data_IF_436108472215
#
_entry.id   IF_436108472215
#
_cell.length_a   1.000
_cell.length_b   1.000
_cell.length_c   1.000
_cell.angle_alpha   90.00
_cell.angle_beta   90.00
_cell.angle_gamma   90.00
#
_symmetry.space_group_name_H-M   'P 1'
#
loop_
_entity.id
_entity.type
_entity.pdbx_description
1 polymer ?
#
# COMPACT_ATOMS: atom_id res chain seq x y z
N UNK A 1 -14.00 -3.68 -0.51
CA UNK A 1 -13.77 -5.01 -0.55
C UNK A 1 -12.72 -5.96 0.69
N UNK A 2 -12.30 -6.90 0.59
CA UNK A 2 -12.06 -7.50 1.95
C UNK A 2 -10.34 -8.97 1.09
N UNK A 3 -9.94 -8.72 1.29
CA UNK A 3 -8.59 -9.24 1.26
C UNK A 3 -8.36 -10.79 1.88
N UNK A 4 -8.40 -11.93 1.32
CA UNK A 4 -7.71 -12.99 2.11
C UNK A 4 -6.60 -13.24 2.10
N UNK A 5 -5.57 -13.01 3.19
CA UNK A 5 -4.68 -13.05 4.00
C UNK A 5 -3.99 -14.49 3.20
N UNK A 6 -4.81 -15.91 3.35
CA UNK A 6 -4.41 -16.69 3.43
C UNK A 6 -3.91 -17.07 1.75
N UNK A 7 -4.95 -16.37 1.10
CA UNK A 7 -4.08 -16.63 -0.74
C UNK A 7 -3.29 -15.09 -0.94
N UNK A 8 -2.66 -14.44 -0.16
CA UNK A 8 -1.96 -13.37 -0.74
C UNK A 8 -0.71 -14.08 -1.12
N UNK A 9 0.03 -14.37 -1.95
CA UNK A 9 1.29 -15.30 -2.33
C UNK A 9 2.30 -14.20 -2.79
N UNK A 10 2.07 -12.93 -2.85
CA UNK A 10 3.56 -12.05 -3.21
C UNK A 10 2.27 -10.42 -2.97
N UNK A 11 3.64 -9.83 -2.78
CA UNK A 11 3.13 -8.41 -2.56
C UNK A 11 4.99 -7.47 -3.18
N UNK A 12 3.95 -6.31 -4.34
CA UNK A 12 4.82 -5.94 -5.01
C UNK A 12 5.16 -4.38 -4.06
N UNK A 13 6.39 -4.20 -3.89
CA UNK A 13 6.61 -2.87 -3.11
C UNK A 13 7.56 -1.84 -3.79
N UNK A 14 7.49 -0.86 -4.21
CA UNK A 14 8.49 -0.06 -4.71
C UNK A 14 8.33 1.49 -4.09
N UNK A 15 9.48 1.90 -3.72
CA UNK A 15 10.04 3.26 -3.73
C UNK A 15 9.36 4.25 -4.78
N UNK A 16 8.81 5.31 -5.09
CA UNK A 16 8.47 6.27 -6.13
C UNK A 16 9.79 6.91 -6.37
N UNK A 17 10.41 7.35 -4.94
CA UNK A 17 11.52 8.42 -5.66
C UNK A 17 13.02 7.49 -5.68
N UNK A 18 12.97 6.64 -4.57
CA UNK A 18 13.91 5.94 -4.55
C UNK A 18 14.58 4.79 -6.09
N UNK A 19 13.35 4.78 -6.18
CA UNK A 19 13.24 3.23 -7.44
C UNK A 19 13.55 1.90 -6.96
N UNK A 20 13.83 1.90 -5.26
CA UNK A 20 14.09 0.64 -5.02
C UNK A 20 12.73 -0.13 -4.67
N UNK A 21 12.88 -1.85 -5.40
CA UNK A 21 11.84 -2.45 -5.98
C UNK A 21 12.08 -3.87 -5.26
N UNK A 22 11.02 -4.31 -4.11
CA UNK A 22 10.80 -5.59 -3.69
C UNK A 22 9.93 -6.50 -3.83
N UNK A 23 10.23 -7.68 -4.27
CA UNK A 23 8.96 -8.95 -4.33
C UNK A 23 9.30 -9.71 -3.04
N UNK A 24 8.30 -9.53 -2.66
CA UNK A 24 8.02 -10.21 -1.38
C UNK A 24 7.14 -11.54 -1.48
N UNK A 25 8.09 -12.95 -1.29
CA UNK A 25 7.15 -14.03 -1.10
C UNK A 25 7.14 -14.70 0.09
N UNK A 26 7.89 -14.22 1.24
CA UNK A 26 7.90 -15.22 2.60
C UNK A 26 6.71 -14.65 3.21
N UNK A 27 5.63 -15.48 4.01
CA UNK A 27 4.51 -15.25 4.09
C UNK A 27 4.50 -15.00 5.39
N UNK A 28 4.97 -15.06 6.08
CA UNK A 28 5.41 -14.36 7.65
C UNK A 28 5.67 -12.49 7.17
N UNK A 29 6.63 -12.11 6.15
CA UNK A 29 6.93 -11.09 5.75
C UNK A 29 5.19 -10.60 5.43
N UNK A 30 4.87 -11.02 4.92
CA UNK A 30 3.53 -11.24 3.83
C UNK A 30 2.44 -10.27 4.99
N UNK A 31 2.31 -11.34 6.13
CA UNK A 31 1.17 -11.16 7.22
C UNK A 31 1.79 -10.05 7.89
N UNK A 32 2.94 -9.40 8.33
CA UNK A 32 3.35 -8.46 8.88
C UNK A 32 2.69 -7.40 8.06
N UNK A 33 3.78 -7.24 6.98
CA UNK A 33 2.98 -6.07 5.70
C UNK A 33 1.65 -5.79 5.49
N UNK A 34 0.98 -6.96 5.50
CA UNK A 34 -0.92 -6.71 5.97
C UNK A 34 -1.36 -6.35 7.24
N UNK A 35 -0.71 -6.18 8.33
CA UNK A 35 -1.04 -6.18 9.26
C UNK A 35 -0.98 -4.96 9.56
N UNK A 36 0.18 -4.35 9.72
CA UNK A 36 0.42 -2.86 9.42
C UNK A 36 0.01 -1.69 8.58
N UNK A 37 -0.58 -2.34 7.25
CA UNK A 37 -1.61 -1.71 6.17
C UNK A 37 -2.90 -1.80 7.19
N UNK A 38 -3.25 -3.03 7.65
CA UNK A 38 -4.96 -2.72 8.13
C UNK A 38 -5.10 -2.07 9.26
N UNK A 39 -4.12 -1.43 10.26
CA UNK A 39 -4.35 -0.37 11.20
C UNK A 39 -4.43 0.68 10.64
N UNK A 40 -4.29 0.90 9.61
CA UNK A 40 -4.16 2.84 9.26
C UNK A 40 -5.86 2.94 9.26
N UNK A 41 -5.71 4.10 9.93
CA UNK A 41 -7.61 5.06 9.86
C UNK A 41 -7.17 5.72 8.37
N UNK A 42 -8.32 5.13 8.28
CA UNK A 42 -8.82 5.92 6.43
C UNK A 42 -10.50 6.28 6.76
N UNK A 43 -10.05 7.96 6.16
CA UNK A 43 -11.94 8.22 5.51
C UNK A 43 -11.64 8.49 4.05
N UNK A 44 -12.86 8.33 3.26
CA UNK A 44 -12.69 8.56 1.92
C UNK A 44 -12.61 10.34 1.40
N UNK A 45 -11.66 10.26 0.60
CA UNK A 45 -11.40 12.16 0.40
C UNK A 45 -11.75 12.36 -1.44
N UNK A 46 -12.71 13.06 -1.54
CA UNK A 46 -12.87 13.38 -3.15
C UNK A 46 -12.52 14.85 -3.74
N UNK A 47 -11.51 15.10 -2.86
CA UNK A 47 -10.67 16.25 -3.32
C UNK A 47 -9.17 16.32 -3.94
N UNK A 48 -8.45 17.12 -4.37
CA UNK A 48 -7.25 17.17 -4.96
C UNK A 48 -6.21 16.62 -3.93
N UNK A 49 -5.46 15.35 -4.14
CA UNK A 49 -4.01 14.76 -3.85
C UNK A 49 -2.55 15.10 -4.32
N UNK A 50 -3.01 15.92 -5.83
CA UNK A 50 -1.82 16.11 -7.14
C UNK A 50 -0.46 16.38 -6.50
N UNK A 51 -0.47 17.74 -5.81
CA UNK A 51 1.05 18.17 -4.47
C UNK A 51 1.39 17.19 -3.68
N UNK A 52 0.82 16.11 -3.36
CA UNK A 52 1.56 14.47 -2.99
C UNK A 52 2.14 13.67 -3.23
N UNK A 53 1.92 14.00 -4.93
CA UNK A 53 1.79 12.71 -5.58
C UNK A 53 3.89 11.57 -5.35
N UNK A 54 4.66 12.82 -4.96
CA UNK A 54 6.44 12.03 -4.73
C UNK A 54 6.58 12.16 -3.66
N UNK A 55 5.75 12.63 -2.55
CA UNK A 55 6.43 12.84 -1.12
C UNK A 55 7.26 11.52 -0.68
N UNK A 56 7.92 10.61 -0.47
CA UNK A 56 7.92 9.43 -0.01
C UNK A 56 6.79 8.69 -0.54
N UNK A 57 6.34 8.82 -1.51
CA UNK A 57 5.24 7.27 -1.65
C UNK A 57 6.05 6.50 -2.05
N UNK A 58 4.99 5.17 -1.70
CA UNK A 58 5.50 4.02 -2.41
C UNK A 58 3.86 3.47 -3.29
N UNK A 59 4.39 2.78 -3.68
CA UNK A 59 3.33 1.92 -4.45
C UNK A 59 3.59 0.71 -4.26
N UNK A 60 2.76 -0.11 -3.97
CA UNK A 60 2.58 -1.67 -2.95
C UNK A 60 1.17 -2.28 -3.94
N UNK A 61 1.37 -3.35 -4.14
CA UNK A 61 0.29 -4.24 -5.03
C UNK A 61 0.50 -5.89 -3.87
N UNK A 62 -0.82 -6.06 -3.84
CA UNK A 62 -1.32 -7.47 -3.65
C UNK A 62 -2.04 -8.45 -4.38
N UNK A 63 -0.57 -9.23 -4.18
CA UNK A 63 -1.05 -10.42 -5.53
C UNK A 63 -1.85 -11.56 -4.33
N UNK A 64 -3.20 -12.00 -4.94
CA UNK A 64 -3.78 -13.23 -4.73
C UNK A 64 -3.89 -14.28 -5.52
N UNK A 65 -3.77 -15.48 -5.59
CA UNK A 65 -3.88 -16.41 -6.37
C UNK A 65 -3.24 -16.27 -7.45
N UNK A 66 -2.04 -15.71 -7.69
CA UNK A 66 -1.02 -15.00 -8.46
C UNK A 66 -1.76 -14.17 -9.38
N UNK A 67 -2.83 -13.61 -9.33
CA UNK A 67 -3.25 -12.72 -9.81
C UNK A 67 -3.26 -10.94 -9.27
N UNK A 68 -3.44 -10.30 -9.47
CA UNK A 68 -3.23 -8.69 -9.48
C UNK A 68 -4.51 -8.18 -8.67
N UNK A 69 -4.69 -8.13 -7.34
CA UNK A 69 -5.83 -8.33 -6.32
C UNK A 69 -5.76 -6.72 -6.11
N UNK A 70 -5.23 -5.72 -5.22
CA UNK A 70 -4.82 -4.66 -5.12
C UNK A 70 -3.94 -4.10 -4.97
N UNK A 71 -4.16 -2.74 -5.42
CA UNK A 71 -3.12 -1.68 -5.45
C UNK A 71 -2.99 -0.64 -4.86
N UNK A 72 -2.34 -0.27 -3.56
CA UNK A 72 -2.19 0.76 -2.70
C UNK A 72 -1.01 2.00 -3.05
N UNK A 73 -1.66 2.96 -3.24
CA UNK A 73 -0.27 4.18 -3.74
C UNK A 73 -0.60 5.31 -2.56
N UNK A 74 0.47 4.99 -1.67
CA UNK A 74 0.74 6.15 -0.62
C UNK A 74 1.63 7.84 -1.10
N UNK A 75 0.54 8.72 -0.76
CA UNK A 75 0.93 10.01 -1.19
C UNK A 75 1.35 11.15 0.08
N UNK A 76 2.45 10.53 0.22
CA UNK A 76 3.27 11.14 1.61
C UNK A 76 2.52 10.47 2.85
N UNK A 77 2.39 10.84 3.97
CA UNK A 77 1.86 10.30 5.62
C UNK A 77 0.30 10.97 5.31
N UNK A 78 -0.54 11.81 4.43
CA UNK A 78 -1.64 12.06 4.37
C UNK A 78 -2.69 11.75 3.49
N UNK A 79 -2.41 11.03 2.73
CA UNK A 79 -2.89 10.10 2.18
C UNK A 79 -2.94 8.80 0.93
N UNK A 80 -3.57 8.09 0.97
CA UNK A 80 -3.81 6.74 0.17
C UNK A 80 -4.85 6.93 -0.97
N UNK A 81 -4.15 6.11 -2.32
CA UNK A 81 -4.84 6.04 -3.31
C UNK A 81 -5.29 4.12 -3.41
N UNK A 82 -6.41 3.75 -3.36
CA UNK A 82 -6.50 2.26 -3.05
C UNK A 82 -7.13 1.99 -4.32
N UNK A 83 -7.34 0.68 -5.29
CA UNK A 83 -7.58 0.42 -6.51
C UNK A 83 -7.99 -1.25 -6.31
N UNK A 84 -9.12 -1.75 -6.73
CA UNK A 84 -8.82 -3.25 -7.16
C UNK A 84 -8.55 -3.67 -8.87
N UNK A 85 -8.70 -4.76 -8.74
CA UNK A 85 -8.91 -5.58 -10.15
C UNK A 85 -10.04 -4.72 -11.16
N UNK A 86 -11.12 -4.28 -10.18
CA UNK A 86 -12.21 -3.81 -10.86
C UNK A 86 -11.93 -2.34 -11.20
N UNK A 87 -10.37 -1.89 -11.02
CA UNK A 87 -10.40 -0.25 -11.25
C UNK A 87 -11.36 0.89 -10.90
N UNK A 88 -11.79 0.19 -9.48
CA UNK A 88 -12.40 1.60 -8.78
C UNK A 88 -11.25 2.40 -7.87
N UNK A 89 -10.66 3.53 -8.52
CA UNK A 89 -9.78 4.49 -7.73
C UNK A 89 -10.59 5.15 -6.84
N UNK A 90 -10.23 4.89 -5.63
CA UNK A 90 -10.79 5.80 -4.50
C UNK A 90 -9.63 6.50 -3.90
N UNK A 91 -9.37 7.68 -3.30
CA UNK A 91 -8.65 8.06 -2.61
C UNK A 91 -8.94 8.47 -1.32
N UNK A 92 -8.26 7.81 -0.12
CA UNK A 92 -8.45 8.31 1.35
C UNK A 92 -7.98 9.47 1.62
N UNK A 93 -7.73 10.11 3.04
CA UNK A 93 -7.01 11.00 3.83
C UNK A 93 -6.64 10.29 5.12
N UNK A 94 -5.48 10.08 5.17
CA UNK A 94 -5.23 8.91 6.47
C UNK A 94 -5.86 9.66 7.81
N UNK A 95 -5.72 9.39 8.84
CA UNK A 95 -6.68 9.95 9.88
C UNK A 95 -5.77 9.94 11.40
N UNK A 96 -4.93 8.96 11.06
CA UNK A 96 -3.64 9.13 11.55
C UNK A 96 -2.61 8.54 11.70
N UNK A 97 -1.38 9.07 11.94
CA UNK A 97 0.09 8.96 11.24
C UNK A 97 0.52 6.95 11.34
N UNK A 98 -0.20 6.27 11.82
CA UNK A 98 -0.09 4.94 11.76
C UNK A 98 0.75 4.33 10.75
N UNK A 99 0.11 4.67 10.10
CA UNK A 99 1.40 4.51 8.44
C UNK A 99 2.92 4.12 8.95
N UNK A 100 3.58 3.04 9.20
CA UNK A 100 4.89 2.96 9.35
C UNK A 100 5.81 3.08 8.12
N UNK A 101 6.22 4.23 7.84
CA UNK A 101 6.82 4.44 6.99
C UNK A 101 8.67 3.97 7.06
N UNK A 102 9.36 3.88 8.43
CA UNK A 102 10.72 3.16 8.46
C UNK A 102 10.42 2.02 8.62
N UNK A 103 9.32 1.34 9.26
CA UNK A 103 9.43 -0.25 8.33
C UNK A 103 9.05 -0.50 6.65
N UNK A 104 8.72 0.34 5.93
CA UNK A 104 8.15 0.25 4.64
C UNK A 104 9.70 0.66 3.51
N UNK A 105 10.13 1.76 4.24
CA UNK A 105 11.92 1.89 4.20
C UNK A 105 13.01 0.90 4.09
N UNK A 106 12.91 -0.07 6.13
CA UNK A 106 13.50 -1.09 6.11
C UNK A 106 13.35 -2.28 5.23
N UNK A 107 11.77 -2.52 4.58
CA UNK A 107 11.91 -3.73 3.70
C UNK A 107 12.31 -3.13 2.20
N UNK A 108 12.25 -2.25 1.97
CA UNK A 108 12.60 -1.73 0.52
C UNK A 108 13.96 -1.52 0.39
N UNK A 109 14.81 -1.39 1.05
CA UNK A 109 16.14 -0.83 1.14
C UNK A 109 16.65 -1.76 1.16
#
# INVERSE_FOLDING_TARGET
>A
MTINKENVDKIHIRGVNSGNIKNIKDKNKINEILSNLSNVKLVEYNGDTSKNRTKGAYEIVIYENHKYTLFIYTLGKEYLIISDSEKFLKRYKVLDNSFDREYMEKITS
#
